data_IF_160674228552
#
_entry.id   IF_160674228552
#
_cell.length_a   1.000
_cell.length_b   1.000
_cell.length_c   1.000
_cell.angle_alpha   90.00
_cell.angle_beta   90.00
_cell.angle_gamma   90.00
#
_symmetry.space_group_name_H-M   'P 1'
#
loop_
_entity.id
_entity.type
_entity.pdbx_description
1 polymer ?
#
# COMPACT_ATOMS: atom_id res chain seq x y z
N UNK A 1 24.90 5.58 9.21
CA UNK A 1 24.88 5.33 10.43
C UNK A 1 23.76 4.85 10.61
N UNK A 2 23.06 3.44 10.60
CA UNK A 2 21.52 3.07 11.19
C UNK A 2 21.63 2.79 12.32
N UNK A 3 20.91 3.94 13.29
CA UNK A 3 20.68 3.90 14.46
C UNK A 3 20.24 2.72 15.29
N UNK A 4 20.40 2.58 16.76
CA UNK A 4 20.16 0.82 16.98
C UNK A 4 19.01 0.82 17.21
N UNK A 5 18.25 2.21 17.57
CA UNK A 5 16.44 1.78 17.49
C UNK A 5 16.13 1.95 16.07
N UNK A 6 16.82 2.10 15.11
CA UNK A 6 15.98 1.31 13.83
C UNK A 6 16.20 -0.36 13.84
N UNK A 7 17.07 -0.96 14.31
CA UNK A 7 17.34 -2.20 13.77
C UNK A 7 16.36 -3.00 14.88
N UNK A 8 16.33 -2.61 16.19
CA UNK A 8 15.38 -2.79 17.26
C UNK A 8 14.24 -2.73 17.35
N UNK A 9 13.41 -2.06 16.24
CA UNK A 9 12.10 -1.70 15.90
C UNK A 9 11.70 -2.85 14.78
N UNK A 10 13.03 -2.72 13.81
CA UNK A 10 12.91 -3.37 12.60
C UNK A 10 12.52 -5.44 12.44
N UNK A 11 13.31 -5.48 14.03
CA UNK A 11 13.46 -6.95 14.68
C UNK A 11 12.11 -7.14 15.15
N UNK A 12 11.88 -5.96 16.48
CA UNK A 12 9.80 -6.17 16.51
C UNK A 12 9.13 -6.09 15.49
N UNK A 13 9.03 -5.63 14.68
CA UNK A 13 7.83 -5.82 13.59
C UNK A 13 8.61 -7.01 12.80
N UNK A 14 9.51 -7.41 12.75
CA UNK A 14 9.85 -8.94 11.95
C UNK A 14 9.49 -10.04 12.53
N UNK A 15 9.18 -9.66 13.97
CA UNK A 15 9.34 -11.04 14.87
C UNK A 15 7.45 -10.85 15.28
N UNK A 16 6.49 -9.49 14.77
CA UNK A 16 5.48 -9.72 14.53
C UNK A 16 5.02 -9.93 13.84
N UNK A 17 5.27 -9.62 12.43
CA UNK A 17 4.82 -9.96 10.93
C UNK A 17 6.00 -11.16 10.48
N UNK A 18 5.48 -11.92 11.01
CA UNK A 18 5.83 -13.33 10.54
C UNK A 18 5.35 -13.97 9.22
N UNK A 19 4.76 -13.35 8.45
CA UNK A 19 4.04 -13.35 6.79
C UNK A 19 4.01 -12.24 6.14
N UNK A 20 4.77 -11.88 4.89
CA UNK A 20 4.83 -11.05 3.65
C UNK A 20 4.27 -11.57 2.36
N UNK A 21 3.45 -11.77 1.89
CA UNK A 21 3.37 -12.04 0.45
C UNK A 21 3.69 -10.79 -0.13
N UNK A 22 3.77 -11.42 -1.45
CA UNK A 22 4.17 -10.49 -2.58
C UNK A 22 3.23 -10.81 -3.82
N UNK A 23 2.46 -9.82 -4.61
CA UNK A 23 2.19 -10.12 -5.78
C UNK A 23 2.11 -8.92 -6.99
N UNK A 24 2.62 -9.42 -7.77
CA UNK A 24 2.57 -8.65 -9.37
C UNK A 24 2.04 -9.22 -9.94
N UNK A 25 0.25 -9.68 -9.85
CA UNK A 25 -0.56 -9.97 -10.36
C UNK A 25 -2.14 -10.02 -9.46
N UNK A 26 -2.65 -9.01 -9.86
CA UNK A 26 -4.11 -8.80 -9.17
C UNK A 26 -4.97 -10.00 -9.18
N UNK A 27 -4.81 -10.69 -9.83
CA UNK A 27 -5.67 -11.99 -9.76
C UNK A 27 -5.54 -12.95 -8.92
N UNK A 28 -3.92 -13.41 -8.81
CA UNK A 28 -3.88 -14.07 -7.95
C UNK A 28 -3.83 -13.33 -6.52
N UNK A 29 -2.85 -12.09 -6.04
CA UNK A 29 -3.65 -11.81 -4.90
C UNK A 29 -4.76 -11.70 -4.31
N UNK A 30 -5.75 -11.39 -5.27
CA UNK A 30 -7.58 -11.56 -5.16
C UNK A 30 -7.62 -12.91 -4.20
N UNK A 31 -7.06 -14.02 -5.29
CA UNK A 31 -7.67 -15.51 -5.02
C UNK A 31 -6.80 -15.54 -4.01
N UNK A 32 -5.32 -15.27 -3.13
CA UNK A 32 -4.74 -15.45 -1.90
C UNK A 32 -5.28 -14.72 -0.73
N UNK A 33 -5.79 -13.70 -0.92
CA UNK A 33 -6.78 -12.95 0.07
C UNK A 33 -8.23 -13.24 0.65
N UNK A 34 -9.07 -14.27 -0.89
CA UNK A 34 -10.39 -14.44 -0.23
C UNK A 34 -9.72 -16.06 0.24
N UNK A 35 -8.75 -16.82 -0.17
CA UNK A 35 -8.24 -18.30 0.51
C UNK A 35 -8.00 -18.23 2.16
N UNK A 36 -7.63 -17.01 2.69
CA UNK A 36 -7.63 -16.78 4.23
C UNK A 36 -8.46 -16.43 4.94
N UNK A 37 -9.23 -17.66 5.39
CA UNK A 37 -9.83 -17.53 6.35
C UNK A 37 -9.64 -16.77 7.99
N UNK A 38 -9.17 -17.52 8.57
CA UNK A 38 -8.71 -16.93 9.77
C UNK A 38 -7.38 -16.37 10.09
N UNK A 39 -6.73 -15.41 9.43
CA UNK A 39 -5.80 -14.20 9.98
C UNK A 39 -6.54 -13.11 9.63
N UNK A 40 -5.59 -12.06 9.69
CA UNK A 40 -6.13 -10.78 9.57
C UNK A 40 -5.12 -10.60 8.59
N UNK A 41 -5.36 -9.52 7.19
CA UNK A 41 -4.84 -9.36 6.14
C UNK A 41 -4.67 -7.48 6.51
N UNK A 42 -3.46 -7.61 6.49
CA UNK A 42 -2.88 -5.73 5.88
C UNK A 42 -2.73 -5.88 4.76
N UNK A 43 -3.51 -5.10 4.08
CA UNK A 43 -3.24 -4.77 2.18
C UNK A 43 -2.21 -3.44 2.25
N UNK A 44 -1.35 -3.72 1.36
CA UNK A 44 -0.37 -2.23 0.83
C UNK A 44 -0.59 -2.36 -0.55
N UNK A 45 -0.75 -1.70 -1.51
CA UNK A 45 -1.13 -1.81 -2.61
C UNK A 45 -1.00 -0.80 -3.33
N UNK A 46 -0.78 -0.65 -4.91
CA UNK A 46 -0.65 1.13 -5.44
C UNK A 46 -1.59 1.83 -5.74
N UNK A 47 -1.77 3.02 -5.45
CA UNK A 47 -3.25 3.66 -5.64
C UNK A 47 -3.65 3.04 -7.48
N UNK A 48 -2.98 2.60 -8.58
CA UNK A 48 -3.72 2.18 -9.83
C UNK A 48 -4.55 0.63 -9.47
N UNK A 49 -3.97 -0.21 -8.63
CA UNK A 49 -4.04 -1.12 -8.11
C UNK A 49 -5.24 -1.60 -7.12
N UNK A 50 -5.63 -0.51 -5.99
CA UNK A 50 -5.84 -0.31 -4.84
C UNK A 50 -7.75 0.48 -5.78
N UNK A 51 -7.66 0.91 -7.15
CA UNK A 51 -9.06 1.17 -7.55
C UNK A 51 -9.38 0.26 -7.96
N UNK A 52 -9.10 -0.84 -8.60
CA UNK A 52 -9.20 -1.95 -8.93
C UNK A 52 -9.56 -3.52 -7.89
N UNK A 53 -8.89 -3.32 -7.12
CA UNK A 53 -8.64 -4.72 -5.77
C UNK A 53 -9.87 -4.15 -4.88
N UNK A 54 -9.77 -2.88 -4.68
CA UNK A 54 -10.28 -2.31 -3.19
C UNK A 54 -12.23 -2.85 -2.83
N UNK A 55 -12.47 -2.35 -4.28
CA UNK A 55 -14.13 -2.36 -4.62
C UNK A 55 -14.38 -3.69 -4.15
N UNK A 56 -13.70 -5.12 -4.74
CA UNK A 56 -14.23 -6.38 -4.60
C UNK A 56 -13.48 -7.08 -3.46
N UNK A 57 -12.93 -6.25 -2.87
CA UNK A 57 -11.86 -6.66 -1.36
C UNK A 57 -12.74 -6.12 -0.24
N UNK A 58 -13.48 -5.30 0.00
CA UNK A 58 -13.59 -4.18 1.12
C UNK A 58 -14.09 -5.08 1.91
N UNK A 59 -15.04 -5.51 1.68
CA UNK A 59 -16.25 -6.46 2.44
C UNK A 59 -15.61 -7.76 3.56
N UNK A 60 -14.72 -7.75 2.95
CA UNK A 60 -13.95 -9.30 3.63
C UNK A 60 -13.42 -8.79 4.99
N UNK A 61 -14.07 -9.35 6.12
CA UNK A 61 -13.59 -9.43 7.38
C UNK A 61 -12.16 -9.75 7.70
N UNK A 62 -11.37 -10.65 6.96
CA UNK A 62 -9.91 -10.82 7.12
C UNK A 62 -9.28 -9.69 6.64
N UNK A 63 -10.06 -8.57 5.90
CA UNK A 63 -9.27 -7.65 5.65
C UNK A 63 -9.47 -6.50 6.72
N UNK A 64 -8.27 -5.90 7.51
CA UNK A 64 -8.47 -5.47 8.68
C UNK A 64 -8.22 -3.62 8.29
N UNK A 65 -7.19 -3.43 7.35
CA UNK A 65 -6.57 -2.47 6.73
C UNK A 65 -6.13 -2.38 5.38
N UNK A 66 -6.37 -1.14 4.56
CA UNK A 66 -5.91 -1.11 3.70
C UNK A 66 -4.99 0.43 3.10
N UNK A 67 -3.06 -0.08 3.10
CA UNK A 67 -2.49 1.33 2.77
C UNK A 67 -2.72 1.54 1.20
N UNK A 68 -3.03 2.46 0.50
CA UNK A 68 -2.45 3.22 -0.66
C UNK A 68 -1.32 4.00 -0.58
N UNK A 69 -0.89 3.38 -1.83
CA UNK A 69 0.69 4.24 -1.78
C UNK A 69 0.30 4.64 -3.61
N UNK A 70 0.52 5.98 -3.24
CA UNK A 70 0.28 6.42 -4.38
C UNK A 70 1.43 7.84 -4.91
N UNK A 71 1.74 8.06 -6.24
CA UNK A 71 2.12 9.49 -6.72
C UNK A 71 1.34 10.75 -6.69
N UNK A 72 -0.34 10.13 -7.05
CA UNK A 72 -1.06 11.23 -7.33
C UNK A 72 -2.10 11.33 -5.86
N UNK A 73 -2.14 12.24 -4.93
CA UNK A 73 -3.35 11.91 -4.24
C UNK A 73 -4.58 12.48 -4.22
N UNK A 74 -4.77 13.26 -5.29
CA UNK A 74 -6.11 14.03 -5.60
C UNK A 74 -7.04 12.85 -6.15
N UNK A 75 -6.30 12.47 -7.30
CA UNK A 75 -7.15 11.07 -8.20
C UNK A 75 -7.43 9.91 -6.82
N UNK A 76 -7.31 9.85 -6.07
CA UNK A 76 -7.17 8.85 -5.07
C UNK A 76 -7.94 8.90 -4.06
N UNK A 77 -7.72 10.02 -3.09
CA UNK A 77 -8.71 10.43 -2.06
C UNK A 77 -10.20 10.35 -2.60
N UNK A 78 -10.65 11.18 -3.79
CA UNK A 78 -11.74 10.98 -4.35
C UNK A 78 -12.55 9.07 -3.78
N UNK A 79 -11.96 8.45 -4.25
CA UNK A 79 -12.59 7.33 -4.78
C UNK A 79 -12.51 5.52 -3.00
N UNK A 80 -11.30 6.24 -2.45
CA UNK A 80 -10.73 6.35 -1.25
C UNK A 80 -11.79 6.15 -0.07
N UNK A 81 -12.47 7.80 -0.09
CA UNK A 81 -13.29 8.02 1.18
C UNK A 81 -14.67 6.96 0.87
N UNK A 82 -15.20 6.12 -0.44
CA UNK A 82 -15.91 5.19 0.28
C UNK A 82 -15.49 3.78 0.67
N UNK A 83 -14.52 3.80 1.26
CA UNK A 83 -13.90 3.13 1.85
C UNK A 83 -13.26 3.07 3.19
N UNK A 84 -14.23 2.91 4.10
CA UNK A 84 -14.00 2.98 6.01
C UNK A 84 -12.86 1.75 6.17
N UNK A 85 -12.24 1.09 5.05
CA UNK A 85 -11.23 -0.13 5.45
C UNK A 85 -9.75 0.29 5.05
N UNK A 86 -10.20 1.38 4.25
CA UNK A 86 -8.89 2.79 3.40
C UNK A 86 -7.98 3.46 4.79
N UNK A 87 -7.28 2.66 5.14
CA UNK A 87 -6.67 3.43 6.44
C UNK A 87 -5.94 4.44 6.35
N UNK A 88 -4.92 4.54 5.16
CA UNK A 88 -3.79 5.81 4.79
C UNK A 88 -3.45 5.97 3.30
N UNK A 89 -3.27 7.21 2.36
CA UNK A 89 -2.94 7.50 1.40
C UNK A 89 -1.58 7.75 1.69
N UNK A 90 -0.24 7.15 1.29
CA UNK A 90 1.08 7.40 1.66
C UNK A 90 1.73 7.85 0.33
N UNK A 91 2.45 9.01 0.20
CA UNK A 91 3.26 9.55 -0.50
C UNK A 91 4.73 9.05 -0.49
N UNK A 92 5.68 8.89 -1.24
CA UNK A 92 6.37 9.31 -1.70
C UNK A 92 7.12 10.22 -2.32
N UNK A 93 7.18 11.53 -1.49
CA UNK A 93 7.99 12.62 -1.95
C UNK A 93 9.31 12.68 -2.37
N UNK A 94 9.39 11.76 -3.15
CA UNK A 94 10.98 11.76 -3.67
C UNK A 94 11.01 12.72 -4.78
N UNK A 95 12.06 13.72 -4.82
CA UNK A 95 12.08 15.07 -4.97
C UNK A 95 12.71 14.38 -6.77
N UNK A 96 11.69 14.89 -7.35
CA UNK A 96 11.44 15.19 -8.60
C UNK A 96 11.55 16.42 -9.38
N UNK A 97 12.14 17.50 -8.84
CA UNK A 97 12.24 19.16 -9.39
C UNK A 97 13.20 19.44 -10.01
N UNK A 98 14.31 18.88 -9.69
CA UNK A 98 15.46 18.76 -10.70
C UNK A 98 15.77 18.72 -12.15
N UNK A 99 14.56 18.04 -12.98
CA UNK A 99 15.17 17.60 -14.46
C UNK A 99 13.86 18.45 -15.56
N UNK A 100 13.20 19.32 -14.76
CA UNK A 100 12.36 20.31 -15.73
C UNK A 100 12.29 21.74 -15.98
N UNK A 101 13.70 21.99 -15.70
CA UNK A 101 14.46 23.21 -15.83
C UNK A 101 15.56 23.05 -17.10
N UNK A 102 15.88 22.33 -18.35
CA UNK A 102 16.31 22.10 -19.45
C UNK A 102 16.07 21.46 -20.64
N UNK A 103 14.53 21.58 -20.19
CA UNK A 103 13.80 21.34 -21.72
C UNK A 103 13.14 22.40 -22.38
N UNK A 104 13.27 23.57 -21.51
CA UNK A 104 12.22 24.73 -22.04
C UNK A 104 13.64 25.91 -22.52
N UNK A 105 15.35 25.17 -22.36
CA UNK A 105 15.76 26.08 -22.93
C UNK A 105 16.91 25.26 -24.40
N UNK A 106 16.13 24.89 -25.21
CA UNK A 106 16.81 24.60 -26.51
C UNK A 106 15.87 25.00 -27.66
#
# INVERSE_FOLDING_TARGET
MKTKDNLDTYNELRASINHIERFNDLQKAEEYIMSVQREKIVLIVSGTYGRELVPRLHDLSQLNCIYVYCFDKARNEEWSKNYTKVSFIIHHQQRCDRQRKHAERK
#
